data_IF_857387251322
#
_entry.id   IF_857387251322
#
_cell.length_a   1.000
_cell.length_b   1.000
_cell.length_c   1.000
_cell.angle_alpha   90.00
_cell.angle_beta   90.00
_cell.angle_gamma   90.00
#
_symmetry.space_group_name_H-M   'P 1'
#
loop_
_entity.id
_entity.type
_entity.pdbx_description
1 polymer ?
#
# COMPACT_ATOMS: atom_id res chain seq x y z
N UNK A 1 0.68 3.02 16.90
CA UNK A 1 2.00 3.88 16.72
C UNK A 1 1.38 4.43 15.59
N UNK A 2 1.46 6.00 16.09
CA UNK A 2 0.90 6.66 14.95
C UNK A 2 1.75 7.41 14.10
N UNK A 3 1.50 7.80 12.42
CA UNK A 3 2.34 7.90 11.29
C UNK A 3 1.90 9.36 11.48
N UNK A 4 2.55 10.33 11.00
CA UNK A 4 2.22 11.85 10.46
C UNK A 4 2.24 11.97 9.26
N UNK A 5 1.82 13.23 8.37
CA UNK A 5 1.77 13.54 6.95
C UNK A 5 3.34 13.51 5.98
N UNK A 6 3.68 14.05 7.39
CA UNK A 6 5.66 14.29 7.01
C UNK A 6 6.67 13.82 7.44
N UNK A 7 6.17 12.68 8.03
CA UNK A 7 6.80 11.48 8.70
C UNK A 7 6.54 10.50 7.49
N UNK A 8 5.52 9.78 7.05
CA UNK A 8 5.17 9.51 5.91
C UNK A 8 5.79 9.69 4.17
N UNK A 9 5.92 11.09 4.10
CA UNK A 9 6.82 11.63 3.10
C UNK A 9 8.17 11.64 3.39
N UNK A 10 8.74 11.57 4.40
CA UNK A 10 10.07 11.43 4.41
C UNK A 10 10.22 10.26 4.24
N UNK A 11 9.36 8.86 4.89
CA UNK A 11 9.65 7.38 4.49
C UNK A 11 9.27 7.31 2.79
N UNK A 12 8.50 7.47 2.46
CA UNK A 12 7.86 7.75 0.82
C UNK A 12 7.88 8.63 0.02
N UNK A 13 9.00 9.47 0.04
CA UNK A 13 9.49 10.88 -1.05
C UNK A 13 8.65 10.81 -1.70
N UNK A 14 8.38 9.97 -2.89
CA UNK A 14 7.57 10.12 -4.15
C UNK A 14 5.95 9.96 -4.22
N UNK A 15 5.32 9.94 -2.87
CA UNK A 15 4.35 9.82 -2.11
C UNK A 15 3.51 11.45 -2.91
N UNK A 16 4.25 12.52 -2.58
CA UNK A 16 4.24 13.42 -2.58
C UNK A 16 2.07 14.13 -1.43
N UNK A 17 1.45 14.26 -2.72
CA UNK A 17 0.40 14.55 -2.59
C UNK A 17 -0.29 13.05 -1.49
N UNK A 18 -0.39 12.38 -2.29
CA UNK A 18 -0.66 11.03 -1.99
C UNK A 18 -0.71 10.48 -0.60
N UNK A 19 0.30 11.10 0.31
CA UNK A 19 1.05 10.32 1.65
C UNK A 19 -0.21 11.27 2.52
N UNK A 20 -0.61 12.52 2.14
CA UNK A 20 -1.85 13.09 3.43
C UNK A 20 -3.39 12.21 2.69
N UNK A 21 -3.33 11.79 1.19
CA UNK A 21 -4.72 11.04 1.33
C UNK A 21 -4.50 9.37 2.20
N UNK A 22 -3.56 8.76 1.99
CA UNK A 22 -3.09 7.42 2.25
C UNK A 22 -3.01 7.09 4.10
N UNK A 23 -2.80 8.57 4.50
CA UNK A 23 -2.21 8.27 6.56
C UNK A 23 -3.09 8.03 7.32
N UNK A 24 -4.31 8.25 7.11
CA UNK A 24 -4.77 7.73 7.80
C UNK A 24 -5.71 6.44 7.58
N UNK A 25 -6.18 5.74 6.74
CA UNK A 25 -5.42 3.94 5.84
C UNK A 25 -4.74 3.30 6.80
N UNK A 26 -3.55 3.74 6.55
CA UNK A 26 -1.99 3.14 6.64
C UNK A 26 -2.42 3.48 8.56
N UNK A 27 -2.66 4.16 9.24
CA UNK A 27 -2.74 4.26 10.71
C UNK A 27 -3.92 3.33 11.02
N UNK A 28 -4.83 3.24 10.54
CA UNK A 28 -6.40 2.90 10.52
C UNK A 28 -5.82 0.69 10.61
N UNK A 29 -4.97 0.77 9.59
CA UNK A 29 -4.73 -0.89 9.12
C UNK A 29 -3.60 -1.33 10.65
N UNK A 30 -2.36 -0.49 11.05
CA UNK A 30 -1.34 -1.05 11.97
C UNK A 30 -2.25 -0.75 12.93
N UNK A 31 -3.21 -0.08 13.27
CA UNK A 31 -3.77 -0.37 14.40
C UNK A 31 -5.05 -1.43 14.82
N UNK A 32 -5.50 -1.89 13.63
CA UNK A 32 -6.34 -2.79 13.87
C UNK A 32 -5.58 -4.28 13.58
N UNK A 33 -4.45 -4.13 13.31
CA UNK A 33 -3.62 -5.49 13.03
C UNK A 33 -2.40 -5.54 14.21
N UNK A 34 -2.31 -4.20 14.71
CA UNK A 34 -1.52 -4.31 16.20
C UNK A 34 0.15 -4.33 15.65
N UNK A 35 0.22 -3.47 14.26
CA UNK A 35 1.43 -2.91 14.14
C UNK A 35 1.72 -1.61 14.68
N UNK A 36 1.76 -1.84 15.99
CA UNK A 36 2.41 -0.77 17.20
C UNK A 36 3.43 -0.48 17.34
N UNK A 37 4.80 -1.22 16.78
CA UNK A 37 5.84 -1.03 17.64
C UNK A 37 6.61 -0.10 16.28
N UNK A 38 8.13 0.30 16.14
CA UNK A 38 8.80 1.14 14.94
C UNK A 38 9.10 0.12 14.32
N UNK A 39 9.92 -1.08 14.71
CA UNK A 39 10.20 -1.80 13.80
C UNK A 39 9.13 -2.71 12.47
N UNK A 40 8.10 -2.81 13.61
CA UNK A 40 6.90 -3.51 12.66
C UNK A 40 6.05 -2.80 12.01
N UNK A 41 6.24 -0.90 12.05
CA UNK A 41 5.34 0.36 11.11
C UNK A 41 6.32 0.17 10.16
N UNK A 42 7.64 0.52 10.46
CA UNK A 42 8.88 0.48 9.38
C UNK A 42 8.94 -0.89 8.43
N UNK A 43 8.83 -1.88 8.88
CA UNK A 43 8.86 -3.35 7.88
C UNK A 43 7.32 -3.05 7.36
N UNK A 44 5.99 -2.61 7.57
CA UNK A 44 5.20 -2.52 6.96
C UNK A 44 5.20 -1.31 5.88
N UNK A 45 5.38 -0.11 6.18
CA UNK A 45 5.11 0.78 5.52
C UNK A 45 6.06 0.87 3.82
N UNK A 46 8.13 -0.11 4.56
CA UNK A 46 8.56 -0.24 3.58
C UNK A 46 7.95 -1.40 2.22
N UNK A 47 7.05 -2.28 2.84
CA UNK A 47 6.73 -3.54 2.43
C UNK A 47 5.17 -2.64 0.95
N UNK A 48 4.48 -1.96 1.59
CA UNK A 48 3.35 -0.95 1.17
C UNK A 48 4.03 -0.01 -0.27
N UNK A 49 5.40 0.52 0.34
CA UNK A 49 6.02 1.84 -0.58
C UNK A 49 6.73 0.51 -1.42
N UNK A 50 7.07 -0.04 -1.60
CA UNK A 50 8.08 -1.18 -2.30
C UNK A 50 6.52 -1.31 -3.68
N UNK A 51 5.99 -2.31 -3.26
CA UNK A 51 4.36 -3.13 -3.99
C UNK A 51 3.58 -1.61 -4.84
N UNK A 52 3.27 -0.81 -4.16
CA UNK A 52 2.93 0.28 -4.67
C UNK A 52 3.48 1.23 -5.80
N UNK A 53 5.39 1.35 -5.63
CA UNK A 53 5.79 2.28 -6.06
C UNK A 53 5.72 3.74 -5.31
N UNK A 54 5.61 3.57 -4.09
CA UNK A 54 5.56 4.86 -2.81
C UNK A 54 4.07 5.44 -3.05
N UNK A 55 3.27 4.38 -2.90
CA UNK A 55 1.47 4.75 -3.12
C UNK A 55 1.47 5.74 -4.64
N UNK A 56 2.60 5.64 -5.44
CA UNK A 56 1.97 5.71 -6.91
C UNK A 56 0.85 5.66 -7.30
N UNK A 57 0.93 3.99 -7.53
CA UNK A 57 -0.11 3.04 -8.29
C UNK A 57 -0.65 2.45 -7.00
N UNK A 58 -2.34 2.09 -7.33
CA UNK A 58 -3.20 1.48 -6.20
C UNK A 58 -4.27 0.24 -7.13
N UNK A 59 -3.61 0.53 -8.60
CA UNK A 59 -3.82 -0.79 -9.42
C UNK A 59 -2.63 -1.60 -9.73
N UNK A 60 -2.77 -2.49 -10.55
CA UNK A 60 -1.23 -3.23 -11.45
C UNK A 60 -1.51 -2.94 -12.67
N UNK A 61 -0.12 -3.17 -12.96
CA UNK A 61 0.41 -2.19 -14.40
C UNK A 61 0.44 -3.06 -14.85
N UNK A 62 -0.06 -3.36 -16.01
CA UNK A 62 -0.10 -4.48 -17.39
C UNK A 62 -0.86 -3.94 -18.87
N UNK A 63 -1.08 -4.70 -19.53
CA UNK A 63 -1.60 -4.79 -20.68
C UNK A 63 -3.39 -5.30 -19.79
N UNK A 64 -4.21 -4.78 -20.86
CA UNK A 64 -5.81 -5.37 -20.65
C UNK A 64 -5.37 -7.01 -21.24
N UNK A 65 -4.96 -6.78 -22.04
CA UNK A 65 -4.49 -8.93 -22.43
C UNK A 65 -4.03 -9.49 -21.67
N UNK A 66 -3.10 -9.21 -20.77
CA UNK A 66 -2.45 -9.63 -19.62
C UNK A 66 -3.14 -9.50 -18.21
N UNK A 67 -3.80 -8.44 -17.84
CA UNK A 67 -4.62 -8.60 -16.83
C UNK A 67 -5.83 -9.18 -16.85
N UNK A 68 -6.59 -9.60 -18.13
CA UNK A 68 -7.48 -10.75 -18.13
C UNK A 68 -7.78 -11.67 -18.13
N UNK A 69 -6.37 -12.13 -18.03
CA UNK A 69 -6.17 -13.88 -17.59
C UNK A 69 -6.78 -13.93 -15.47
N UNK A 70 -6.97 -12.41 -14.84
CA UNK A 70 -7.49 -12.09 -13.78
C UNK A 70 -9.06 -11.81 -13.27
N UNK A 71 -9.31 -11.40 -14.85
CA UNK A 71 -10.58 -10.57 -14.77
C UNK A 71 -11.84 -12.29 -14.98
N UNK A 72 -11.18 -13.24 -15.32
CA UNK A 72 -12.03 -14.52 -15.88
C UNK A 72 -11.28 -15.86 -15.52
N UNK A 73 -11.73 -16.86 -15.33
CA UNK A 73 -11.67 -18.86 -15.11
C UNK A 73 -11.13 -18.45 -13.81
N UNK A 74 -10.37 -19.85 -13.80
CA UNK A 74 -10.08 -20.52 -12.66
C UNK A 74 -9.23 -20.02 -11.41
N UNK A 75 -8.17 -18.94 -12.55
CA UNK A 75 -7.71 -18.03 -11.31
C UNK A 75 -7.99 -17.10 -10.75
N UNK A 76 -8.95 -16.15 -11.80
CA UNK A 76 -9.81 -15.52 -11.21
C UNK A 76 -10.76 -15.76 -9.98
N UNK A 77 -11.67 -16.93 -9.99
CA UNK A 77 -12.30 -17.29 -8.77
C UNK A 77 -11.02 -17.69 -7.65
N UNK A 78 -10.15 -18.26 -7.94
CA UNK A 78 -9.29 -18.67 -6.54
C UNK A 78 -8.78 -17.03 -5.47
N UNK A 79 -8.95 -16.01 -6.21
CA UNK A 79 -7.88 -15.19 -5.95
C UNK A 79 -9.14 -14.14 -4.85
N UNK A 80 -10.59 -14.32 -4.62
CA UNK A 80 -11.58 -13.73 -4.11
C UNK A 80 -12.40 -12.76 -5.14
#
# INVERSE_FOLDING_TARGET
MTVTVQQLQQILPNAGKKAGVFVSALNAAMDRRQINTPKRAAAFLAQVGHESAQLLYVRELGSDQYLSKYDTGTLAARLG
#
